data_IF_315386270027
#
_entry.id   IF_315386270027
#
_cell.length_a   1.000
_cell.length_b   1.000
_cell.length_c   1.000
_cell.angle_alpha   90.00
_cell.angle_beta   90.00
_cell.angle_gamma   90.00
#
_symmetry.space_group_name_H-M   'P 1'
#
loop_
_entity.id
_entity.type
_entity.pdbx_description
1 polymer ?
#
# COMPACT_ATOMS: atom_id res chain seq x y z
N UNK A 1 -43.59 28.24 -3.50
CA UNK A 1 -43.77 29.07 -3.31
C UNK A 1 -41.69 29.58 -3.01
N UNK A 2 -41.13 30.70 -3.56
CA UNK A 2 -39.91 30.97 -3.89
C UNK A 2 -39.33 31.81 -2.73
N UNK A 3 -38.58 32.13 -2.01
CA UNK A 3 -37.76 33.41 -1.63
C UNK A 3 -36.08 32.31 -1.48
N UNK A 4 -35.44 32.67 -2.18
CA UNK A 4 -34.11 32.63 -1.49
C UNK A 4 -33.41 33.92 -0.82
N UNK A 5 -32.46 33.37 0.10
CA UNK A 5 -31.65 34.41 0.71
C UNK A 5 -29.97 33.90 0.44
N UNK A 6 -29.39 34.38 -0.23
CA UNK A 6 -27.92 34.15 -0.56
C UNK A 6 -27.15 35.05 0.38
N UNK A 7 -26.52 34.41 1.26
CA UNK A 7 -24.78 35.12 1.58
C UNK A 7 -24.24 33.63 1.66
N UNK A 8 -22.56 33.95 0.87
CA UNK A 8 -21.67 32.66 0.77
C UNK A 8 -20.54 33.71 1.37
N UNK A 9 -20.10 32.96 2.31
CA UNK A 9 -18.76 33.51 3.04
C UNK A 9 -18.07 32.09 3.33
N UNK A 10 -16.78 31.71 2.37
CA UNK A 10 -16.18 31.01 2.19
C UNK A 10 -15.53 29.93 4.02
N UNK A 11 -15.72 29.13 4.12
CA UNK A 11 -15.62 28.07 4.75
C UNK A 11 -14.57 27.43 4.35
N UNK A 12 -13.13 27.65 4.15
CA UNK A 12 -11.64 27.51 4.09
C UNK A 12 -10.58 27.86 4.91
N UNK A 13 -10.69 28.00 6.61
CA UNK A 13 -9.67 28.30 6.90
C UNK A 13 -9.86 27.12 8.23
N UNK A 14 -10.95 26.69 8.87
CA UNK A 14 -11.04 25.94 10.07
C UNK A 14 -10.29 24.98 10.50
N UNK A 15 -10.36 23.82 9.54
CA UNK A 15 -10.49 22.24 9.44
C UNK A 15 -9.04 22.32 8.98
N UNK A 16 -8.45 23.14 7.93
CA UNK A 16 -6.79 23.13 7.92
C UNK A 16 -6.13 23.64 8.86
N UNK A 17 -6.44 23.97 10.30
CA UNK A 17 -5.51 24.40 11.77
C UNK A 17 -5.50 23.23 12.81
N UNK A 18 -6.48 22.52 12.53
CA UNK A 18 -7.02 21.31 13.68
C UNK A 18 -6.19 19.90 12.93
N UNK A 19 -5.66 20.01 12.15
CA UNK A 19 -5.42 18.51 11.38
C UNK A 19 -3.77 18.75 11.69
N UNK A 20 -3.35 20.03 11.78
CA UNK A 20 -2.03 20.35 12.06
C UNK A 20 -1.57 20.38 13.19
N UNK A 21 -2.42 20.73 14.66
CA UNK A 21 -2.31 20.49 15.51
C UNK A 21 -2.32 19.17 16.68
N UNK A 22 -2.57 18.11 15.45
CA UNK A 22 -2.52 16.78 15.76
C UNK A 22 -1.63 15.89 15.75
N UNK A 23 -0.95 16.17 14.41
CA UNK A 23 0.05 15.87 13.92
C UNK A 23 1.22 16.61 14.82
N UNK A 24 1.29 17.26 15.72
CA UNK A 24 1.93 17.90 16.56
C UNK A 24 2.42 17.98 17.41
N UNK A 25 1.35 16.33 18.17
CA UNK A 25 1.67 16.09 19.40
C UNK A 25 2.09 14.58 19.14
N UNK A 26 2.43 13.97 18.58
CA UNK A 26 2.39 12.15 18.18
C UNK A 26 4.02 12.01 18.07
N UNK A 27 4.77 12.61 18.15
CA UNK A 27 5.90 12.22 18.11
C UNK A 27 6.70 13.20 19.84
N UNK A 28 5.31 13.78 20.83
CA UNK A 28 6.53 14.45 21.82
C UNK A 28 6.75 12.90 22.66
N UNK A 29 7.46 13.01 22.83
CA UNK A 29 8.57 12.06 23.91
C UNK A 29 9.04 10.89 23.47
N UNK A 30 9.49 10.55 22.73
CA UNK A 30 10.67 9.62 23.02
C UNK A 30 12.16 10.50 23.90
N UNK A 31 11.59 10.23 25.10
CA UNK A 31 12.34 10.92 26.28
C UNK A 31 13.37 12.03 26.59
N UNK A 32 13.21 12.87 27.25
CA UNK A 32 14.03 13.40 28.39
C UNK A 32 14.59 15.00 27.91
N UNK A 33 13.76 16.02 28.24
CA UNK A 33 14.09 16.87 27.99
C UNK A 33 14.17 18.22 29.49
N UNK A 34 15.48 18.34 30.49
CA UNK A 34 15.78 19.79 30.64
C UNK A 34 17.27 19.69 30.90
N UNK A 35 17.93 21.14 30.22
CA UNK A 35 17.47 22.30 30.48
C UNK A 35 18.57 23.16 29.60
N UNK A 36 17.88 24.31 29.11
CA UNK A 36 18.71 25.85 29.07
C UNK A 36 19.81 25.75 27.66
N UNK A 37 19.45 27.03 26.91
CA UNK A 37 20.19 27.93 26.25
C UNK A 37 20.49 27.89 24.89
N UNK A 38 19.95 28.62 24.23
CA UNK A 38 20.33 28.97 22.90
C UNK A 38 19.79 28.85 21.50
N UNK A 39 19.32 29.61 20.60
CA UNK A 39 18.36 29.85 19.38
C UNK A 39 19.28 29.06 18.77
N UNK A 40 19.00 27.59 18.48
CA UNK A 40 19.08 26.70 16.99
C UNK A 40 17.27 26.42 17.12
N UNK A 41 16.56 26.39 15.85
CA UNK A 41 15.44 25.51 15.55
C UNK A 41 15.23 24.40 16.50
N UNK A 42 14.30 24.04 17.61
CA UNK A 42 13.59 23.24 18.18
C UNK A 42 14.29 21.33 17.12
N UNK A 43 15.14 20.85 17.17
CA UNK A 43 15.20 19.43 16.46
C UNK A 43 13.68 18.63 15.94
N UNK A 44 12.73 18.78 17.36
CA UNK A 44 11.37 18.22 16.83
C UNK A 44 10.71 19.60 15.81
N UNK A 45 10.49 20.51 15.92
CA UNK A 45 10.10 21.58 14.96
C UNK A 45 10.22 21.39 13.55
N UNK A 46 12.38 21.94 13.33
CA UNK A 46 12.87 20.90 12.31
C UNK A 46 12.02 19.91 11.46
N UNK A 47 12.07 18.58 12.48
CA UNK A 47 11.47 17.71 11.73
C UNK A 47 9.97 17.73 11.83
N UNK A 48 9.16 18.43 11.93
CA UNK A 48 7.83 18.50 11.70
C UNK A 48 7.66 19.32 10.47
N UNK A 49 8.48 20.46 10.69
CA UNK A 49 8.53 20.83 9.07
C UNK A 49 8.86 20.20 7.75
N UNK A 50 9.96 19.70 8.10
CA UNK A 50 10.75 18.70 6.76
C UNK A 50 9.16 17.94 6.41
N UNK A 51 8.87 17.40 7.24
CA UNK A 51 7.88 15.94 7.19
C UNK A 51 6.48 16.94 6.52
N UNK A 52 6.13 17.95 6.70
CA UNK A 52 5.04 18.06 5.97
C UNK A 52 5.47 19.07 4.38
N UNK A 53 6.84 18.94 4.32
CA UNK A 53 7.47 19.45 3.05
C UNK A 53 7.43 18.04 2.32
N UNK A 54 7.84 17.30 2.46
CA UNK A 54 7.84 15.95 2.09
C UNK A 54 6.19 15.29 1.64
N UNK A 55 5.61 15.26 2.89
CA UNK A 55 4.60 14.84 2.42
C UNK A 55 3.76 15.53 1.76
N UNK A 56 3.58 16.75 1.47
CA UNK A 56 2.86 17.77 0.19
C UNK A 56 3.36 17.51 -0.89
N UNK A 57 4.96 17.40 -1.00
CA UNK A 57 5.56 16.96 -2.17
C UNK A 57 5.10 15.53 -2.67
N UNK A 58 4.95 14.65 -1.95
CA UNK A 58 5.20 13.41 -2.44
C UNK A 58 3.61 13.14 -2.51
N UNK A 59 2.70 13.67 -2.84
CA UNK A 59 0.89 14.12 -2.75
C UNK A 59 0.80 15.35 -3.69
N UNK A 60 1.29 15.86 -4.38
CA UNK A 60 1.32 17.19 -5.21
C UNK A 60 0.44 16.67 -6.28
N UNK A 61 0.43 15.74 -6.90
CA UNK A 61 -0.17 15.54 -7.86
C UNK A 61 -1.75 14.99 -8.11
N UNK A 62 -1.80 14.30 -6.18
CA UNK A 62 -2.78 13.75 -5.88
C UNK A 62 -3.59 14.51 -5.17
N UNK A 63 -2.83 15.48 -4.56
CA UNK A 63 -3.57 16.86 -3.80
C UNK A 63 -4.53 17.79 -5.09
N UNK A 64 -3.84 17.69 -6.08
CA UNK A 64 -5.02 18.15 -7.34
C UNK A 64 -5.85 17.48 -8.04
N UNK A 65 -5.55 15.98 -7.78
CA UNK A 65 -6.32 15.20 -8.59
C UNK A 65 -7.88 14.98 -7.31
N UNK A 66 -7.49 14.22 -6.23
CA UNK A 66 -8.12 14.00 -4.96
C UNK A 66 -7.96 14.37 -3.92
N UNK A 67 -8.28 15.55 -3.44
CA UNK A 67 -8.02 16.34 -2.43
C UNK A 67 -8.47 15.65 -1.02
N UNK A 68 -9.56 15.28 -1.13
CA UNK A 68 -10.51 14.25 -0.26
C UNK A 68 -9.80 13.04 0.09
N UNK A 69 -9.39 12.23 -0.99
CA UNK A 69 -8.83 11.28 -0.61
C UNK A 69 -7.28 11.44 0.26
N UNK A 70 -6.66 12.69 -0.42
CA UNK A 70 -5.51 13.13 0.43
C UNK A 70 -5.21 13.33 1.69
N UNK A 71 -6.41 13.88 1.89
CA UNK A 71 -7.13 14.14 3.27
C UNK A 71 -7.65 12.99 3.81
N UNK A 72 -8.08 11.99 3.26
CA UNK A 72 -8.11 10.61 4.56
C UNK A 72 -7.22 9.62 4.64
N UNK A 73 -6.65 9.81 3.47
CA UNK A 73 -4.87 8.97 3.96
C UNK A 73 -4.26 9.73 4.44
N UNK A 74 -3.96 10.90 4.88
CA UNK A 74 -3.39 11.83 6.02
C UNK A 74 -4.21 11.15 7.43
N UNK A 75 -5.49 11.25 7.24
CA UNK A 75 -6.28 11.31 8.52
C UNK A 75 -5.93 9.44 9.21
N UNK A 76 -5.57 8.84 8.28
CA UNK A 76 -5.23 7.32 8.48
C UNK A 76 -4.02 7.55 9.14
N UNK A 77 -3.05 7.93 8.26
CA UNK A 77 -1.80 7.70 8.72
C UNK A 77 -1.31 8.25 10.15
N UNK A 78 -2.45 9.35 10.17
CA UNK A 78 -2.08 10.06 12.09
C UNK A 78 -3.35 9.04 13.37
N UNK A 79 -3.38 7.51 12.97
CA UNK A 79 -4.27 7.24 13.64
C UNK A 79 -3.40 6.04 14.82
N UNK A 80 -2.00 5.84 14.03
CA UNK A 80 -0.65 4.98 15.02
C UNK A 80 0.63 5.05 14.12
N UNK A 81 1.13 4.20 14.61
CA UNK A 81 2.54 4.29 14.12
C UNK A 81 3.28 3.52 12.94
N UNK A 82 2.09 2.55 13.13
CA UNK A 82 2.33 1.32 11.58
C UNK A 82 1.35 1.47 10.62
N UNK A 83 -0.08 2.68 10.88
CA UNK A 83 -0.73 3.31 9.94
C UNK A 83 0.43 4.64 9.24
N UNK A 84 0.88 5.32 9.63
CA UNK A 84 2.29 6.43 9.46
C UNK A 84 3.16 5.49 8.35
N UNK A 85 3.54 4.41 9.25
CA UNK A 85 4.82 3.49 8.37
C UNK A 85 4.26 3.47 7.00
N UNK A 86 3.42 2.13 6.79
CA UNK A 86 2.61 1.87 5.70
C UNK A 86 2.09 2.99 4.75
N UNK A 87 1.57 4.53 5.13
CA UNK A 87 1.46 4.89 4.32
C UNK A 87 2.31 5.67 3.97
N UNK A 88 3.63 5.66 4.14
CA UNK A 88 4.63 7.05 3.47
C UNK A 88 5.91 5.77 4.15
N UNK A 89 6.40 4.90 2.75
CA UNK A 89 7.72 4.05 2.60
C UNK A 89 8.63 5.42 1.62
N UNK A 90 7.86 6.43 1.01
CA UNK A 90 9.15 7.86 0.65
C UNK A 90 9.56 8.26 1.85
N UNK A 91 8.98 8.81 2.94
CA UNK A 91 9.82 9.00 4.48
C UNK A 91 10.73 7.75 4.80
N UNK A 92 10.08 6.83 4.90
CA UNK A 92 11.28 6.01 5.23
C UNK A 92 13.01 5.62 4.79
N UNK A 93 12.49 5.65 3.10
CA UNK A 93 13.38 5.69 1.76
C UNK A 93 14.16 7.29 2.33
N UNK A 94 13.57 8.59 2.56
CA UNK A 94 14.44 9.57 2.80
C UNK A 94 15.49 9.36 4.09
N UNK A 95 14.93 9.03 5.22
CA UNK A 95 15.37 8.47 6.47
C UNK A 95 16.95 7.76 6.47
N UNK A 96 16.49 6.66 5.88
CA UNK A 96 17.39 5.57 5.55
C UNK A 96 18.09 6.31 5.04
N UNK A 97 18.79 6.91 4.03
CA UNK A 97 19.20 7.29 3.20
C UNK A 97 19.96 8.30 3.66
N UNK A 98 19.38 9.05 4.43
CA UNK A 98 19.96 10.64 5.07
C UNK A 98 22.03 9.93 5.70
N UNK A 99 22.64 10.69 5.47
CA UNK A 99 24.03 10.32 5.53
C UNK A 99 24.10 10.67 7.31
N UNK A 100 24.63 9.40 7.72
CA UNK A 100 25.06 8.98 9.11
C UNK A 100 23.03 8.59 9.66
N UNK A 101 22.22 8.56 9.64
CA UNK A 101 21.33 8.10 9.91
C UNK A 101 21.07 6.69 10.27
N UNK A 102 21.16 5.83 9.09
CA UNK A 102 21.59 4.86 9.30
C UNK A 102 22.62 3.92 9.03
N UNK A 103 23.64 4.31 9.60
CA UNK A 103 24.69 3.25 8.75
C UNK A 103 24.61 2.00 8.26
N UNK A 104 25.45 1.42 7.36
CA UNK A 104 25.44 0.23 6.49
C UNK A 104 26.95 0.32 6.51
N UNK A 105 27.49 -1.01 6.38
CA UNK A 105 28.57 -1.25 5.79
C UNK A 105 28.34 -2.36 4.37
N UNK A 106 27.25 -2.66 3.97
CA UNK A 106 26.27 -3.07 2.84
C UNK A 106 25.50 -1.99 2.23
N UNK A 107 25.96 -0.89 1.60
CA UNK A 107 25.11 -0.30 0.66
C UNK A 107 26.17 0.43 -0.23
N UNK A 108 26.80 -0.18 -0.83
CA UNK A 108 27.60 -0.66 -1.98
C UNK A 108 26.91 -0.85 -3.20
N UNK A 109 27.87 -0.72 -4.58
CA UNK A 109 27.04 -0.93 -5.61
C UNK A 109 26.71 -2.22 -5.84
N UNK A 110 27.45 -3.43 -5.40
CA UNK A 110 27.02 -4.75 -5.60
C UNK A 110 25.59 -4.76 -4.67
N UNK A 111 25.67 -4.75 -3.55
CA UNK A 111 24.45 -4.48 -2.67
C UNK A 111 23.00 -3.63 -3.48
N UNK A 112 23.39 -2.80 -3.71
CA UNK A 112 22.54 -2.32 -4.35
C UNK A 112 21.69 -2.83 -5.98
N UNK A 113 22.37 -3.93 -6.43
CA UNK A 113 21.78 -4.89 -7.49
C UNK A 113 20.82 -5.83 -7.07
N UNK A 114 20.38 -5.76 -6.11
CA UNK A 114 19.33 -6.73 -5.75
C UNK A 114 17.65 -5.93 -5.93
N UNK A 115 17.07 -6.36 -6.60
CA UNK A 115 15.54 -5.84 -6.67
C UNK A 115 14.83 -6.25 -5.58
N UNK A 116 14.52 -5.46 -4.99
CA UNK A 116 13.45 -5.32 -3.73
C UNK A 116 11.86 -5.20 -4.00
N UNK A 117 11.40 -5.67 -3.27
CA UNK A 117 10.28 -5.55 -2.67
C UNK A 117 9.86 -4.33 -2.48
N UNK A 118 10.52 -3.46 -1.73
CA UNK A 118 10.38 -1.88 -1.96
C UNK A 118 9.27 -1.27 -0.81
N UNK A 119 8.62 -2.37 -0.19
CA UNK A 119 7.85 -1.68 0.87
C UNK A 119 7.01 -2.87 1.86
N UNK A 120 7.85 -3.76 1.76
CA UNK A 120 7.72 -5.14 2.98
C UNK A 120 7.12 -4.79 4.52
N UNK A 121 6.28 -5.33 4.77
CA UNK A 121 5.51 -5.05 5.82
C UNK A 121 4.54 -6.17 6.54
N UNK A 122 4.04 -6.56 7.36
CA UNK A 122 3.28 -7.53 7.91
C UNK A 122 2.25 -7.45 6.98
N UNK A 123 0.90 -6.13 6.65
CA UNK A 123 -0.10 -6.13 6.07
C UNK A 123 0.38 -6.43 4.17
N UNK A 124 1.35 -6.21 3.72
CA UNK A 124 1.80 -6.97 2.50
C UNK A 124 2.22 -8.04 2.39
N UNK A 125 2.09 -8.97 3.73
CA UNK A 125 2.18 -10.38 3.18
C UNK A 125 0.75 -10.78 3.20
N UNK A 126 0.27 -11.64 1.68
CA UNK A 126 -1.15 -11.70 1.72
C UNK A 126 -1.02 -13.49 0.79
N UNK A 127 -2.31 -14.06 0.91
CA UNK A 127 -2.35 -15.86 0.11
C UNK A 127 -3.17 -15.28 -0.99
N UNK A 128 -2.32 -16.22 -1.72
CA UNK A 128 -3.27 -16.61 -3.18
C UNK A 128 -2.95 -18.02 -3.77
N UNK A 129 -3.56 -18.23 -4.46
CA UNK A 129 -3.47 -19.58 -5.53
C UNK A 129 -3.12 -19.13 -6.63
N UNK A 130 -1.74 -19.13 -7.04
CA UNK A 130 -0.85 -19.80 -8.33
C UNK A 130 -1.65 -19.89 -9.21
N UNK A 131 -1.43 -19.71 -10.86
CA UNK A 131 -2.35 -19.96 -11.45
C UNK A 131 -1.62 -21.31 -12.13
N UNK A 132 -2.54 -21.88 -12.83
CA UNK A 132 -1.69 -23.59 -13.68
C UNK A 132 -1.69 -24.55 -13.39
N UNK A 133 -2.42 -24.85 -11.86
CA UNK A 133 -2.69 -26.26 -11.39
C UNK A 133 -4.16 -26.75 -11.41
N UNK A 134 -4.46 -27.68 -11.74
CA UNK A 134 -5.74 -28.22 -11.92
C UNK A 134 -5.21 -29.14 -10.90
N UNK A 135 -5.61 -28.99 -9.82
CA UNK A 135 -5.47 -30.20 -8.47
C UNK A 135 -4.20 -30.17 -8.47
N UNK A 136 -3.49 -28.94 -7.68
CA UNK A 136 -2.80 -29.07 -6.36
C UNK A 136 -1.21 -28.69 -6.54
N UNK A 137 -1.17 -26.94 -5.91
CA UNK A 137 -0.22 -26.53 -5.30
C UNK A 137 -0.90 -25.61 -4.09
N UNK A 138 -1.77 -25.71 -3.63
CA UNK A 138 -2.36 -24.59 -2.25
C UNK A 138 -2.50 -23.77 -2.86
N UNK A 139 -2.87 -23.36 -1.30
CA UNK A 139 -2.57 -21.80 -1.10
C UNK A 139 -1.19 -21.27 -0.33
N UNK A 140 -0.33 -20.52 -1.12
CA UNK A 140 0.36 -19.58 -0.69
C UNK A 140 0.65 -18.68 0.40
N UNK A 141 1.48 -18.12 0.78
CA UNK A 141 1.36 -16.95 1.67
C UNK A 141 3.07 -16.46 1.44
N UNK A 142 3.15 -15.61 0.45
CA UNK A 142 3.74 -14.64 0.13
C UNK A 142 3.65 -13.25 -0.37
N UNK A 143 4.44 -11.93 -0.46
CA UNK A 143 4.42 -10.71 -0.87
C UNK A 143 3.30 -10.10 -1.79
N UNK A 144 2.41 -9.39 -1.71
CA UNK A 144 1.16 -9.12 -2.23
C UNK A 144 1.48 -7.27 -3.21
N UNK A 145 1.89 -6.60 -2.93
CA UNK A 145 2.45 -5.11 -3.42
C UNK A 145 3.65 -5.01 -3.65
N UNK A 146 3.70 -4.95 -5.35
CA UNK A 146 5.01 -4.47 -6.12
C UNK A 146 5.20 -3.41 -6.34
N UNK A 147 4.14 -2.26 -6.45
CA UNK A 147 4.19 -1.22 -6.40
C UNK A 147 5.42 -0.19 -6.38
N UNK A 148 6.46 -0.70 -5.04
CA UNK A 148 7.09 0.31 -4.74
C UNK A 148 8.58 -0.74 -5.20
N UNK A 149 8.55 -1.22 -5.56
CA UNK A 149 9.58 -3.06 -6.13
C UNK A 149 10.52 -1.74 -7.13
N UNK A 150 11.83 -1.90 -6.90
CA UNK A 150 12.95 -1.34 -7.22
C UNK A 150 14.27 -2.23 -7.36
N UNK A 151 15.35 -1.61 -8.12
CA UNK A 151 16.96 -2.21 -7.55
C UNK A 151 16.78 -1.23 -6.70
N UNK A 152 17.73 -1.76 -5.39
CA UNK A 152 18.57 -1.11 -4.40
C UNK A 152 19.30 -1.97 -3.45
N UNK A 153 19.86 -1.50 -1.93
CA UNK A 153 20.41 -1.99 -1.69
C UNK A 153 19.54 -2.69 -0.72
N UNK A 154 19.70 -4.30 -0.22
CA UNK A 154 18.76 -5.05 0.13
C UNK A 154 18.30 -4.88 1.70
N UNK A 155 19.36 -3.83 2.63
CA UNK A 155 18.84 -3.87 4.01
C UNK A 155 17.90 -3.01 4.00
N UNK A 156 16.90 -1.98 3.48
CA UNK A 156 16.31 -1.18 2.85
C UNK A 156 15.10 -2.13 3.23
N UNK A 157 14.79 -2.99 2.46
CA UNK A 157 13.69 -4.16 2.78
C UNK A 157 13.63 -4.65 4.22
N UNK A 158 14.98 -5.26 4.31
CA UNK A 158 15.24 -5.93 6.08
C UNK A 158 14.60 -5.12 6.60
N UNK A 159 15.09 -3.81 6.85
CA UNK A 159 14.93 -2.83 8.03
C UNK A 159 13.47 -2.18 8.11
N UNK A 160 13.07 -2.31 6.68
CA UNK A 160 11.22 -1.70 6.28
C UNK A 160 10.61 -2.55 6.95
N UNK A 161 10.64 -4.20 6.96
CA UNK A 161 10.00 -5.09 7.64
C UNK A 161 10.01 -5.28 9.08
N UNK A 162 11.35 -5.04 9.35
CA UNK A 162 11.83 -4.94 11.20
C UNK A 162 10.89 -4.00 11.63
N UNK A 163 11.27 -2.56 11.04
CA UNK A 163 10.09 -1.73 11.34
C UNK A 163 8.78 -1.63 11.65
N UNK A 164 8.22 -2.61 10.73
CA UNK A 164 6.98 -2.28 10.16
C UNK A 164 6.11 -3.86 11.34
N UNK A 165 7.17 -4.34 12.00
CA UNK A 165 6.80 -5.52 12.98
C UNK A 165 6.25 -4.61 14.42
N UNK A 166 7.75 -3.65 14.34
CA UNK A 166 7.92 -2.67 15.28
C UNK A 166 6.70 -1.83 15.85
N UNK A 167 6.57 -1.47 14.20
CA UNK A 167 5.71 -0.23 14.66
C UNK A 167 4.17 -0.95 15.13
N UNK A 168 4.05 -1.96 14.74
CA UNK A 168 2.49 -2.85 14.13
C UNK A 168 2.24 -3.08 16.02
N UNK A 169 3.40 -3.13 16.72
CA UNK A 169 3.24 -3.91 18.32
C UNK A 169 3.36 -2.72 19.14
N UNK A 170 3.86 -1.25 18.94
CA UNK A 170 4.52 -0.27 19.65
C UNK A 170 3.74 -0.22 20.89
N UNK A 171 2.57 -0.42 20.80
CA UNK A 171 1.25 -0.58 21.73
C UNK A 171 1.26 -1.28 22.51
N UNK A 172 1.92 -2.47 22.73
CA UNK A 172 1.12 -3.99 22.64
C UNK A 172 2.65 -4.57 23.77
N UNK A 173 3.67 -4.00 23.01
CA UNK A 173 4.85 -4.93 23.80
C UNK A 173 6.05 -3.85 24.40
N UNK A 174 6.44 -4.36 25.02
CA UNK A 174 8.11 -3.10 25.12
C UNK A 174 9.30 -3.29 24.55
N UNK A 175 10.04 -2.59 23.84
CA UNK A 175 11.22 -1.86 23.24
C UNK A 175 11.69 -2.95 22.70
N UNK A 176 12.40 -4.01 24.09
CA UNK A 176 13.20 -5.12 24.19
C UNK A 176 12.69 -6.19 23.10
N UNK A 177 11.41 -6.72 22.97
CA UNK A 177 10.75 -7.60 22.16
C UNK A 177 10.97 -6.79 20.62
N UNK A 178 10.86 -5.23 20.31
CA UNK A 178 10.75 -4.65 18.65
C UNK A 178 12.28 -5.29 18.64
N UNK A 179 13.52 -4.93 19.23
CA UNK A 179 14.55 -5.36 19.06
C UNK A 179 15.11 -6.71 18.57
N UNK A 180 14.41 -8.15 19.04
CA UNK A 180 13.92 -9.33 19.01
C UNK A 180 13.55 -9.68 17.72
N UNK A 181 12.37 -8.85 17.83
CA UNK A 181 12.10 -9.15 16.38
C UNK A 181 12.37 -8.55 15.26
N UNK A 182 13.71 -7.40 15.15
CA UNK A 182 14.80 -6.97 14.23
C UNK A 182 15.21 -8.00 14.12
N UNK A 183 16.01 -8.82 14.95
CA UNK A 183 17.36 -9.53 14.76
C UNK A 183 16.37 -11.10 14.21
N UNK A 184 14.96 -11.46 14.51
CA UNK A 184 14.54 -12.24 13.82
C UNK A 184 14.20 -11.93 12.33
N UNK A 185 13.90 -10.99 11.46
CA UNK A 185 13.73 -10.37 10.43
C UNK A 185 15.36 -10.81 9.63
N UNK A 186 15.53 -10.03 10.25
CA UNK A 186 17.67 -10.36 9.87
C UNK A 186 18.13 -11.74 9.50
N UNK A 187 17.94 -13.01 10.53
CA UNK A 187 18.15 -13.93 10.47
C UNK A 187 17.10 -14.87 9.58
N UNK A 188 16.14 -14.46 8.91
CA UNK A 188 14.60 -15.00 8.48
C UNK A 188 16.00 -14.37 7.01
N UNK A 189 15.57 -13.23 6.70
CA UNK A 189 16.74 -12.96 5.25
C UNK A 189 17.74 -13.80 4.98
N UNK A 190 18.70 -13.86 5.95
CA UNK A 190 20.52 -14.55 5.79
C UNK A 190 19.75 -15.70 5.78
N UNK A 191 18.78 -16.52 6.64
CA UNK A 191 18.59 -18.01 5.91
C UNK A 191 17.84 -18.46 4.53
N UNK A 192 16.73 -17.08 4.49
CA UNK A 192 16.35 -17.45 2.69
C UNK A 192 17.59 -17.13 1.78
N UNK A 193 18.61 -16.35 2.20
CA UNK A 193 19.35 -16.15 1.24
C UNK A 193 20.85 -17.07 0.59
N UNK A 194 20.32 -18.06 1.95
CA UNK A 194 21.10 -19.11 2.08
C UNK A 194 20.57 -20.43 1.34
N UNK A 195 19.68 -20.46 1.24
CA UNK A 195 18.48 -21.99 0.75
C UNK A 195 18.57 -21.48 -0.70
N UNK A 196 18.83 -22.44 -1.58
CA UNK A 196 19.63 -22.55 -2.81
C UNK A 196 18.05 -22.99 -3.66
N UNK A 197 17.07 -22.53 -3.26
CA UNK A 197 15.59 -22.37 -3.79
C UNK A 197 14.78 -21.31 -4.41
N UNK A 198 14.96 -21.47 -5.80
CA UNK A 198 14.80 -20.79 -6.59
C UNK A 198 12.84 -20.55 -6.37
N UNK A 199 12.15 -21.39 -5.93
CA UNK A 199 10.81 -21.63 -5.61
C UNK A 199 10.45 -21.38 -4.10
N UNK A 200 11.30 -20.90 -3.29
CA UNK A 200 10.84 -20.92 -1.79
C UNK A 200 9.41 -20.00 -1.46
N UNK A 201 8.33 -19.92 -1.33
CA UNK A 201 7.11 -20.30 -0.92
C UNK A 201 6.66 -20.79 0.39
N UNK A 202 6.05 -20.27 1.35
CA UNK A 202 5.50 -20.91 2.52
C UNK A 202 3.84 -21.09 1.90
N UNK A 203 3.75 -22.27 2.04
CA UNK A 203 2.60 -23.40 1.30
C UNK A 203 1.55 -23.98 2.55
N UNK A 204 0.90 -24.23 1.99
CA UNK A 204 -0.18 -24.79 2.75
C UNK A 204 -0.04 -26.31 3.31
N UNK A 205 0.87 -26.69 2.91
CA UNK A 205 1.51 -28.36 3.50
C UNK A 205 2.82 -27.97 4.12
N UNK A 206 3.18 -26.87 4.22
CA UNK A 206 4.49 -26.80 5.28
C UNK A 206 4.26 -26.61 6.48
N UNK A 207 5.24 -27.10 7.53
CA UNK A 207 5.28 -27.35 9.13
C UNK A 207 5.08 -25.65 9.34
N UNK A 208 4.45 -24.78 9.30
CA UNK A 208 3.74 -23.52 9.65
C UNK A 208 3.17 -23.53 10.77
N UNK A 209 3.28 -22.42 11.82
CA UNK A 209 3.03 -21.74 13.16
C UNK A 209 1.31 -21.84 13.24
N UNK A 210 0.67 -21.75 13.95
CA UNK A 210 -0.62 -21.39 14.06
C UNK A 210 -1.11 -20.37 13.80
N UNK A 211 -0.77 -19.18 13.67
CA UNK A 211 -1.42 -17.94 13.12
C UNK A 211 -1.27 -18.17 11.37
N UNK A 212 -0.18 -18.56 11.17
CA UNK A 212 0.12 -18.54 9.33
C UNK A 212 -1.02 -19.32 8.97
N UNK A 213 -1.26 -20.76 9.57
CA UNK A 213 -2.28 -22.08 9.08
C UNK A 213 -3.37 -21.45 9.56
N UNK A 214 -4.22 -20.46 10.13
CA UNK A 214 -5.17 -19.81 10.24
C UNK A 214 -5.61 -19.26 9.29
N UNK A 215 -4.18 -18.26 8.95
CA UNK A 215 -4.55 -17.56 7.49
C UNK A 215 -5.38 -18.15 6.67
N UNK A 216 -4.17 -18.93 6.63
CA UNK A 216 -4.78 -19.94 5.24
C UNK A 216 -5.76 -20.68 5.09
N UNK A 217 -6.14 -21.15 6.28
CA UNK A 217 -7.59 -22.13 6.42
C UNK A 217 -8.60 -21.17 6.00
N UNK A 218 -8.36 -19.94 6.90
CA UNK A 218 -9.58 -18.40 6.49
C UNK A 218 -9.37 -18.33 4.57
N UNK A 219 -8.63 -17.88 4.53
CA UNK A 219 -8.73 -17.80 2.88
C UNK A 219 -8.91 -18.89 1.86
N UNK A 220 -9.05 -20.53 1.94
CA UNK A 220 -9.27 -21.24 1.59
C UNK A 220 -10.73 -21.35 1.72
N UNK A 221 -11.17 -21.08 2.94
CA UNK A 221 -12.61 -21.03 3.18
C UNK A 221 -13.40 -19.87 2.40
N UNK A 222 -12.95 -18.68 2.22
CA UNK A 222 -13.85 -17.55 1.77
C UNK A 222 -13.46 -17.48 0.20
N UNK A 223 -12.66 -18.25 -0.54
CA UNK A 223 -12.49 -18.70 -1.55
C UNK A 223 -13.49 -19.56 -2.39
N UNK A 224 -13.76 -20.83 -1.39
CA UNK A 224 -14.34 -22.00 -1.73
C UNK A 224 -16.18 -21.41 -1.73
N UNK A 225 -16.59 -20.67 -0.91
CA UNK A 225 -17.37 -20.25 -0.90
C UNK A 225 -18.02 -18.91 -1.75
N UNK A 226 -16.53 -18.62 -2.31
CA UNK A 226 -16.93 -17.82 -3.34
C UNK A 226 -17.85 -15.88 -2.87
N UNK A 227 -16.96 -15.94 -1.55
CA UNK A 227 -17.49 -14.73 -0.93
C UNK A 227 -17.47 -13.57 -1.43
N UNK A 228 -16.15 -13.38 -1.61
CA UNK A 228 -16.18 -11.79 -2.43
C UNK A 228 -16.89 -11.95 -3.50
N UNK A 229 -17.45 -13.07 -4.65
CA UNK A 229 -18.28 -12.83 -5.59
C UNK A 229 -19.70 -12.36 -4.79
N UNK A 230 -20.00 -12.96 -3.93
CA UNK A 230 -21.51 -12.59 -3.62
C UNK A 230 -21.21 -11.59 -2.86
N UNK A 231 -20.50 -10.86 -2.39
CA UNK A 231 -20.08 -9.71 -1.09
C UNK A 231 -19.84 -8.82 -2.50
N UNK A 232 -19.23 -8.79 -3.03
CA UNK A 232 -19.29 -7.56 -3.99
C UNK A 232 -20.20 -7.49 -4.99
N UNK A 233 -20.93 -8.75 -5.09
CA UNK A 233 -22.60 -8.37 -6.45
C UNK A 233 -23.94 -8.29 -6.05
N UNK A 234 -24.35 -8.56 -6.81
CA UNK A 234 -26.25 -8.37 -6.76
C UNK A 234 -26.49 -9.18 -7.95
N UNK A 235 -27.47 -9.86 -8.00
CA UNK A 235 -28.41 -10.26 -9.37
C UNK A 235 -29.39 -8.90 -9.39
N UNK A 236 -29.39 -8.64 -10.44
CA UNK A 236 -30.29 -7.64 -10.77
C UNK A 236 -30.72 -7.88 -12.04
N UNK A 237 -32.63 -8.29 -12.37
CA UNK A 237 -32.91 -8.68 -13.63
C UNK A 237 -32.42 -9.98 -14.32
N UNK A 238 -31.83 -11.22 -12.86
CA UNK A 238 -31.07 -12.03 -13.60
C UNK A 238 -29.66 -11.59 -14.18
N UNK A 239 -29.49 -10.33 -14.05
CA UNK A 239 -27.77 -10.06 -14.56
C UNK A 239 -27.30 -9.50 -13.51
N UNK A 240 -25.79 -10.07 -13.17
CA UNK A 240 -24.93 -10.26 -11.96
C UNK A 240 -24.10 -8.25 -11.96
N UNK A 241 -24.48 -7.59 -11.29
CA UNK A 241 -23.86 -6.31 -11.23
C UNK A 241 -23.12 -6.00 -9.89
N UNK A 242 -22.27 -4.95 -9.70
CA UNK A 242 -21.16 -4.78 -8.84
C UNK A 242 -22.02 -3.80 -7.51
N UNK A 243 -22.23 -4.17 -6.50
CA UNK A 243 -22.84 -3.75 -5.58
C UNK A 243 -22.15 -2.15 -5.73
N UNK A 244 -22.87 -1.36 -5.61
CA UNK A 244 -22.65 0.49 -5.92
C UNK A 244 -23.64 1.46 -4.61
N UNK A 245 -23.25 2.17 -3.92
CA UNK A 245 -23.66 3.37 -3.34
C UNK A 245 -24.23 4.54 -3.89
N UNK A 246 -25.68 4.45 -3.85
CA UNK A 246 -25.83 5.72 -4.95
C UNK A 246 -25.09 7.45 -4.22
N UNK A 247 -24.77 7.16 -3.28
CA UNK A 247 -24.09 8.78 -2.94
C UNK A 247 -22.88 8.12 -1.67
N UNK A 248 -21.40 8.74 -2.09
CA UNK A 248 -20.85 9.29 -1.19
C UNK A 248 -19.78 10.20 -2.21
N UNK A 249 -20.45 11.96 -2.27
CA UNK A 249 -19.16 12.74 -2.86
C UNK A 249 -18.43 13.13 -2.00
N UNK A 250 -18.77 13.11 -0.68
CA UNK A 250 -17.84 14.48 0.40
C UNK A 250 -18.02 14.38 1.69
N UNK A 251 -18.69 12.91 2.28
CA UNK A 251 -18.77 12.64 3.87
C UNK A 251 -19.39 11.43 4.41
N UNK A 252 -18.25 10.68 4.72
CA UNK A 252 -17.84 10.48 5.81
C UNK A 252 -16.76 9.13 5.95
N UNK A 253 -15.91 9.10 7.43
CA UNK A 253 -15.65 8.22 8.13
C UNK A 253 -14.11 7.88 7.36
N UNK A 254 -13.45 8.26 7.66
CA UNK A 254 -11.82 7.71 7.35
C UNK A 254 -11.48 6.02 7.01
N UNK A 255 -12.31 4.84 7.54
CA UNK A 255 -11.91 3.60 7.60
C UNK A 255 -13.06 3.08 6.40
N UNK A 256 -14.41 3.37 5.70
CA UNK A 256 -15.03 2.85 4.92
C UNK A 256 -14.56 2.57 3.39
N UNK A 257 -14.21 1.14 3.16
CA UNK A 257 -14.15 1.30 1.63
C UNK A 257 -15.83 1.15 1.10
N UNK A 258 -15.61 1.70 -0.13
CA UNK A 258 -16.59 2.20 -1.14
C UNK A 258 -16.59 1.68 -2.14
N UNK A 259 -17.83 1.43 -3.25
CA UNK A 259 -17.58 1.66 -4.58
C UNK A 259 -18.78 2.02 -4.91
N UNK A 260 -18.56 2.91 -6.01
CA UNK A 260 -19.48 3.79 -6.83
C UNK A 260 -19.78 3.86 -8.16
N UNK A 261 -20.87 3.95 -8.92
CA UNK A 261 -20.88 4.25 -10.19
C UNK A 261 -19.59 5.10 -10.57
N UNK A 262 -19.29 4.82 -12.13
CA UNK A 262 -18.43 5.50 -13.20
C UNK A 262 -18.93 5.98 -13.92
N UNK A 263 -18.56 7.20 -13.89
CA UNK A 263 -18.87 7.84 -15.47
C UNK A 263 -18.31 7.43 -16.49
N UNK A 264 -19.22 7.95 -17.90
CA UNK A 264 -19.08 7.10 -18.92
C UNK A 264 -17.32 7.26 -19.76
N UNK A 265 -16.31 8.28 -19.20
CA UNK A 265 -14.71 9.18 -19.32
C UNK A 265 -14.28 7.50 -18.45
N UNK A 266 -14.37 7.21 -17.33
CA UNK A 266 -13.61 6.23 -16.35
C UNK A 266 -14.01 4.99 -16.68
N UNK A 267 -15.47 4.60 -17.21
CA UNK A 267 -15.74 3.30 -17.56
C UNK A 267 -14.53 3.19 -19.60
N UNK A 268 -14.50 3.96 -20.37
CA UNK A 268 -13.78 3.89 -21.84
C UNK A 268 -12.68 3.36 -21.49
N UNK A 269 -12.12 4.21 -20.31
CA UNK A 269 -10.60 4.08 -19.79
C UNK A 269 -10.54 2.84 -19.53
N UNK A 270 -11.14 1.94 -18.75
CA UNK A 270 -10.87 0.99 -17.74
C UNK A 270 -10.85 -0.18 -18.61
N UNK A 271 -11.96 0.05 -19.09
CA UNK A 271 -12.24 -1.26 -20.76
C UNK A 271 -10.86 -1.16 -22.12
N UNK A 272 -10.92 0.29 -22.02
CA UNK A 272 -9.25 0.34 -22.73
C UNK A 272 -8.30 -0.54 -21.99
N UNK A 273 -7.81 -0.16 -21.09
CA UNK A 273 -7.07 -0.61 -19.80
C UNK A 273 -7.01 -2.45 -20.17
N UNK A 274 -8.30 -2.52 -20.13
CA UNK A 274 -8.57 -4.28 -20.25
C UNK A 274 -8.54 -4.94 -21.59
N UNK A 275 -8.38 -3.92 -22.51
CA UNK A 275 -8.23 -4.87 -23.77
C UNK A 275 -7.11 -6.00 -24.14
N UNK A 276 -5.73 -5.66 -23.99
CA UNK A 276 -5.13 -6.57 -24.17
C UNK A 276 -4.93 -7.87 -23.18
N UNK A 277 -5.37 -7.46 -22.19
CA UNK A 277 -5.55 -8.84 -21.04
C UNK A 277 -6.87 -9.65 -21.60
N UNK A 278 -8.16 -9.11 -22.16
CA UNK A 278 -9.29 -9.30 -22.43
C UNK A 278 -8.90 -10.11 -24.12
N UNK A 279 -7.86 -9.48 -24.96
CA UNK A 279 -7.51 -10.18 -26.32
C UNK A 279 -6.67 -11.48 -26.01
N UNK A 280 -5.77 -11.23 -24.92
CA UNK A 280 -4.62 -12.48 -24.59
C UNK A 280 -5.76 -13.50 -24.20
N UNK A 281 -7.41 -13.59 -23.63
CA UNK A 281 -8.16 -14.86 -23.70
C UNK A 281 -8.60 -15.34 -24.44
N UNK A 282 -8.35 -14.55 -25.85
CA UNK A 282 -9.02 -15.61 -27.27
C UNK A 282 -11.10 -15.20 -27.29
N UNK A 283 -11.08 -15.11 -28.49
CA UNK A 283 -12.35 -15.16 -29.32
C UNK A 283 -13.64 -16.10 -28.42
N UNK A 284 -14.51 -15.25 -27.87
CA UNK A 284 -15.35 -15.89 -27.20
C UNK A 284 -14.62 -15.77 -25.62
N UNK A 285 -13.97 -15.20 -25.55
CA UNK A 285 -13.50 -14.72 -23.77
C UNK A 285 -14.40 -13.72 -23.60
N UNK A 286 -14.62 -13.76 -22.15
CA UNK A 286 -15.64 -13.25 -21.39
C UNK A 286 -15.44 -11.46 -21.68
N UNK A 287 -16.87 -10.55 -21.42
CA UNK A 287 -16.78 -9.40 -21.65
C UNK A 287 -17.32 -8.32 -20.71
N UNK A 288 -16.77 -7.36 -20.41
CA UNK A 288 -17.11 -6.27 -19.20
C UNK A 288 -18.44 -6.44 -19.03
N UNK A 289 -19.20 -6.77 -18.10
CA UNK A 289 -20.28 -6.39 -17.36
C UNK A 289 -20.67 -5.11 -16.93
N UNK A 290 -19.77 -4.68 -16.07
CA UNK A 290 -20.20 -3.63 -14.94
C UNK A 290 -18.42 -3.31 -14.23
N UNK A 291 -17.82 -2.13 -14.73
CA UNK A 291 -17.33 -1.44 -13.90
C UNK A 291 -18.13 -0.20 -12.65
N UNK A 292 -16.95 -0.55 -11.59
CA UNK A 292 -17.00 0.60 -10.73
C UNK A 292 -15.60 0.94 -9.92
N UNK A 293 -16.08 2.01 -9.56
CA UNK A 293 -14.60 2.70 -8.60
C UNK A 293 -15.02 2.28 -7.22
N UNK A 294 -13.69 2.16 -6.62
CA UNK A 294 -13.68 1.85 -5.05
C UNK A 294 -12.97 2.85 -4.77
N UNK A 295 -13.03 2.92 -3.36
CA UNK A 295 -12.72 4.02 -2.78
C UNK A 295 -11.90 3.92 -1.18
N UNK A 296 -11.46 4.30 -0.34
CA UNK A 296 -11.18 4.19 0.99
C UNK A 296 -10.13 2.72 0.98
N UNK A 297 -9.22 2.01 -0.15
CA UNK A 297 -8.63 0.95 0.29
C UNK A 297 -6.94 1.27 0.33
N UNK A 298 -6.47 0.92 1.45
CA UNK A 298 -4.95 0.88 1.80
C UNK A 298 -4.65 2.01 2.85
N UNK A 299 -3.43 2.58 3.49
CA UNK A 299 -3.45 3.56 3.42
C UNK A 299 -2.25 4.24 2.42
N UNK A 300 -1.34 3.76 2.01
CA UNK A 300 -0.38 3.88 1.15
C UNK A 300 -0.86 4.76 -0.37
N UNK A 301 -1.64 3.67 -0.58
CA UNK A 301 -2.42 3.93 -1.91
C UNK A 301 -3.93 4.13 -1.95
N UNK A 302 -4.33 4.98 -0.86
CA UNK A 302 -5.37 5.46 -0.62
C UNK A 302 -6.38 6.99 -1.32
N UNK A 303 -5.45 7.41 -2.20
CA UNK A 303 -5.92 8.45 -3.09
C UNK A 303 -5.46 7.96 -4.14
N UNK A 304 -5.55 6.72 -4.66
CA UNK A 304 -4.57 6.22 -6.21
C UNK A 304 -6.02 5.73 -6.29
N UNK A 305 -6.40 5.90 -8.17
CA UNK A 305 -7.45 5.21 -8.68
C UNK A 305 -7.56 3.66 -8.65
N UNK A 306 -8.76 2.99 -8.04
CA UNK A 306 -9.23 1.97 -8.00
C UNK A 306 -9.82 1.53 -8.56
N UNK A 307 -10.38 0.36 -9.34
CA UNK A 307 -11.60 0.33 -10.34
C UNK A 307 -11.57 -1.74 -9.70
N UNK A 308 -12.75 -2.05 -9.88
CA UNK A 308 -13.12 -3.53 -10.15
C UNK A 308 -13.97 -3.37 -11.29
N UNK A 309 -13.93 -4.39 -12.21
CA UNK A 309 -14.42 -5.00 -13.19
C UNK A 309 -15.02 -6.33 -13.07
N UNK A 310 -16.24 -6.50 -13.65
CA UNK A 310 -17.23 -7.97 -13.26
C UNK A 310 -17.15 -8.46 -14.68
N UNK A 311 -16.79 -9.18 -15.12
CA UNK A 311 -16.89 -10.06 -16.57
C UNK A 311 -17.83 -11.09 -16.78
N UNK A 312 -18.64 -11.30 -17.79
CA UNK A 312 -19.58 -12.22 -18.16
C UNK A 312 -19.37 -13.53 -17.77
N UNK A 313 -17.96 -14.19 -17.00
CA UNK A 313 -17.71 -15.27 -16.79
C UNK A 313 -18.02 -15.21 -15.24
N UNK A 314 -18.46 -14.31 -14.29
CA UNK A 314 -18.64 -13.97 -12.69
C UNK A 314 -16.85 -13.78 -12.62
N UNK A 315 -16.18 -13.34 -13.37
CA UNK A 315 -14.37 -13.11 -13.13
C UNK A 315 -14.49 -11.47 -12.58
N UNK A 316 -14.09 -11.23 -11.06
CA UNK A 316 -13.97 -9.96 -11.18
C UNK A 316 -12.52 -9.60 -10.74
N UNK A 317 -12.31 -8.04 -11.64
CA UNK A 317 -11.08 -8.13 -11.86
C UNK A 317 -11.15 -6.71 -11.04
N UNK A 318 -10.03 -6.51 -9.83
CA UNK A 318 -9.21 -5.42 -9.43
C UNK A 318 -7.95 -4.84 -10.48
N UNK A 319 -8.60 -3.19 -10.79
CA UNK A 319 -7.09 -2.59 -11.32
C UNK A 319 -6.85 -1.55 -10.16
N UNK A 320 -5.84 -1.07 -10.12
CA UNK A 320 -4.75 -0.18 -9.58
C UNK A 320 -4.28 0.66 -10.45
N UNK A 321 -3.73 1.79 -10.12
CA UNK A 321 -3.16 2.99 -10.82
C UNK A 321 -1.61 2.83 -10.20
N UNK A 322 -1.04 2.50 -11.44
CA UNK A 322 0.42 2.40 -10.65
C UNK A 322 1.45 3.03 -11.03
N UNK A 323 2.32 3.33 -10.25
CA UNK A 323 3.15 4.36 -9.75
C UNK A 323 4.70 4.70 -10.10
N UNK A 324 5.36 5.09 -10.47
CA UNK A 324 6.46 5.35 -10.41
C UNK A 324 7.15 4.68 -8.55
N UNK A 325 8.26 4.02 -8.15
CA UNK A 325 8.61 4.14 -6.60
C UNK A 325 9.16 5.10 -6.42
N UNK A 326 9.10 5.55 -5.19
CA UNK A 326 9.63 6.37 -4.23
C UNK A 326 11.22 6.40 -4.67
N UNK A 327 11.92 7.63 -4.89
CA UNK A 327 13.83 7.57 -5.29
C UNK A 327 14.15 7.28 -3.90
N UNK A 328 15.39 6.95 -4.32
CA UNK A 328 16.34 6.84 -3.23
C UNK A 328 17.74 7.40 -3.27
N UNK A 329 17.76 8.88 -2.51
CA UNK A 329 18.79 9.76 -2.57
C UNK A 329 19.86 9.46 -2.02
N UNK A 330 20.81 10.08 -2.87
CA UNK A 330 22.10 9.35 -1.95
C UNK A 330 22.79 8.05 -2.44
N UNK A 331 21.78 7.39 -2.97
CA UNK A 331 22.40 5.68 -2.80
C UNK A 331 22.42 5.60 -4.37
N UNK A 332 23.66 4.79 -4.53
CA UNK A 332 24.07 4.19 -6.06
C UNK A 332 23.07 3.22 -6.32
N UNK A 333 22.25 3.21 -7.50
CA UNK A 333 21.62 2.76 -8.11
C UNK A 333 22.09 1.74 -9.26
N UNK A 334 22.31 0.77 -9.08
CA UNK A 334 21.85 -0.09 -10.82
C UNK A 334 21.19 0.66 -11.24
N UNK A 335 21.64 1.21 -12.81
CA UNK A 335 20.45 1.47 -13.81
C UNK A 335 19.15 -0.03 -13.92
N UNK A 336 18.51 1.12 -13.23
CA UNK A 336 17.16 0.51 -13.78
C UNK A 336 16.75 -0.36 -14.82
N UNK A 337 16.65 -1.68 -14.97
CA UNK A 337 15.99 -1.82 -16.39
C UNK A 337 15.08 -1.43 -16.90
N UNK A 338 15.05 -0.63 -18.47
CA UNK A 338 14.12 0.70 -18.93
C UNK A 338 12.37 -0.57 -18.69
N UNK A 339 11.45 0.21 -18.05
CA UNK A 339 10.08 -0.21 -18.26
C UNK A 339 9.60 1.20 -19.16
N UNK A 340 8.62 0.35 -19.68
CA UNK A 340 7.93 1.26 -20.58
C UNK A 340 6.63 2.48 -19.85
N UNK A 341 6.25 1.40 -18.66
CA UNK A 341 5.82 1.84 -17.92
C UNK A 341 5.74 1.63 -16.53
N UNK A 342 5.02 2.12 -15.39
CA UNK A 342 5.34 1.37 -13.87
C UNK A 342 4.84 0.29 -13.78
N UNK A 343 3.49 -0.08 -14.78
CA UNK A 343 2.65 -1.11 -14.52
C UNK A 343 3.29 -2.29 -14.91
N UNK A 344 4.77 -2.57 -16.46
CA UNK A 344 5.24 -3.37 -16.85
C UNK A 344 6.49 -3.46 -15.70
N UNK A 345 6.97 -2.55 -14.80
CA UNK A 345 7.65 -2.89 -13.57
C UNK A 345 7.47 -3.62 -12.82
N UNK A 346 5.87 -3.61 -12.25
CA UNK A 346 4.92 -4.27 -11.71
C UNK A 346 4.89 -5.56 -11.67
N UNK A 347 4.75 -5.90 -13.05
CA UNK A 347 4.95 -7.06 -13.59
C UNK A 347 6.10 -7.62 -13.49
N UNK A 348 6.99 -7.02 -14.04
CA UNK A 348 7.90 -7.86 -13.87
C UNK A 348 8.35 -8.26 -12.49
N UNK A 349 8.28 -7.20 -11.83
CA UNK A 349 8.96 -7.73 -10.43
C UNK A 349 8.01 -9.01 -9.35
N UNK A 350 6.94 -9.17 -9.68
CA UNK A 350 5.84 -10.29 -9.28
C UNK A 350 6.39 -11.34 -9.77
N UNK A 351 6.86 -11.57 -11.09
CA UNK A 351 7.25 -12.60 -11.80
C UNK A 351 8.91 -12.53 -11.28
N UNK A 352 9.36 -11.96 -11.09
CA UNK A 352 10.95 -12.14 -10.58
C UNK A 352 11.40 -12.51 -9.22
N UNK A 353 10.71 -12.20 -7.84
CA UNK A 353 10.39 -12.53 -6.95
C UNK A 353 9.31 -13.48 -6.62
#
# INVERSE_FOLDING_TARGET
MYRRSRRSRGLLPGVIADVVAVVGAVVGAVVGAVAGGGCAPDPAAARADWLRAVLVDDHRDLLLREPVEVEHKLARMAQDPFSFLRGNVGVFARDATMPGALPSTVGDGPTSAVLLIGDPHPENLGTYRPDGAPGGRGLVLDWNDFDAARHGPFFLDVRRLALGFAAAIADVVPVDVAADLGAAVADGYVYGARVDDDDFALREHDALPAPLRALLDKARKDGDDGEALSELTTLTAGTRRLRTVAVDPAGRGVDATVTLAVDDESRAAVVAALQPLLAARGDGAAHVVDIARVYGRGVGSHALRRYRALLSDDTLLELKEARDPFPLPGLQVVPERFFVDPAERIVFAQRAL
#
